data_IF_217071417049
#
_entry.id   IF_217071417049
#
_cell.length_a   1.000
_cell.length_b   1.000
_cell.length_c   1.000
_cell.angle_alpha   90.00
_cell.angle_beta   90.00
_cell.angle_gamma   90.00
#
_symmetry.space_group_name_H-M   'P 1'
#
loop_
_entity.id
_entity.type
_entity.pdbx_description
1 polymer ?
#
# COMPACT_ATOMS: atom_id res chain seq x y z
N UNK A 1 37.71 22.13 -52.20
CA UNK A 1 37.31 20.70 -52.07
C UNK A 1 36.75 20.51 -50.79
N UNK A 2 35.34 20.64 -50.76
CA UNK A 2 34.44 20.23 -49.55
C UNK A 2 34.76 20.92 -47.91
N UNK A 3 33.86 21.89 -47.27
CA UNK A 3 34.10 22.42 -46.25
C UNK A 3 32.90 21.03 -45.41
N UNK A 4 33.61 21.26 -44.12
CA UNK A 4 32.44 20.54 -43.19
C UNK A 4 32.22 21.73 -41.72
N UNK A 5 31.43 22.32 -42.32
CA UNK A 5 30.11 22.96 -41.56
C UNK A 5 29.52 21.68 -40.69
N UNK A 6 30.52 21.68 -39.31
CA UNK A 6 29.48 21.23 -38.45
C UNK A 6 28.15 21.83 -37.22
N UNK A 7 27.42 22.28 -37.98
CA UNK A 7 26.24 22.81 -37.42
C UNK A 7 25.40 21.58 -36.61
N UNK A 8 25.41 21.97 -34.99
CA UNK A 8 25.03 21.49 -33.97
C UNK A 8 24.12 22.25 -32.97
N UNK A 9 22.93 22.30 -33.47
CA UNK A 9 21.95 22.71 -32.37
C UNK A 9 20.46 22.43 -32.69
N UNK A 10 19.39 22.69 -32.02
CA UNK A 10 19.50 22.27 -30.07
C UNK A 10 18.42 21.02 -29.97
N UNK A 11 18.24 20.55 -28.99
CA UNK A 11 17.00 20.45 -28.06
C UNK A 11 17.81 19.62 -26.52
N UNK A 12 16.63 19.72 -25.82
CA UNK A 12 15.10 20.72 -25.49
C UNK A 12 15.10 20.34 -23.88
N UNK A 13 14.83 21.23 -23.13
CA UNK A 13 13.33 20.77 -21.53
C UNK A 13 14.23 19.72 -21.11
N UNK A 14 14.83 20.48 -19.75
CA UNK A 14 15.22 19.79 -18.42
C UNK A 14 13.86 20.36 -17.85
N UNK A 15 12.56 19.08 -17.91
CA UNK A 15 11.43 18.93 -17.02
C UNK A 15 11.37 19.19 -15.55
N UNK A 16 11.38 20.12 -15.29
CA UNK A 16 10.91 20.16 -13.78
C UNK A 16 9.82 18.98 -13.22
N UNK A 17 10.73 18.08 -12.35
CA UNK A 17 9.51 16.82 -11.57
C UNK A 17 9.42 17.75 -10.77
N UNK A 18 8.02 18.30 -10.24
CA UNK A 18 7.46 18.95 -9.49
C UNK A 18 6.88 17.65 -8.24
N UNK A 19 7.47 17.47 -7.58
CA UNK A 19 7.75 16.58 -5.99
C UNK A 19 6.13 17.21 -5.50
N UNK A 20 5.19 16.68 -5.70
CA UNK A 20 3.53 16.77 -5.53
C UNK A 20 3.61 16.21 -3.96
N UNK A 21 3.78 17.38 -3.37
CA UNK A 21 3.18 17.56 -1.85
C UNK A 21 1.99 17.94 -1.64
N UNK A 22 1.10 16.38 -2.29
CA UNK A 22 -0.35 16.10 -1.86
C UNK A 22 -0.21 14.92 -0.83
N UNK A 23 -1.31 15.03 -0.61
CA UNK A 23 -1.52 13.83 0.26
C UNK A 23 -2.36 12.33 -0.34
N UNK A 24 -2.18 11.90 0.27
CA UNK A 24 -2.72 10.57 -0.67
C UNK A 24 -4.13 10.76 -1.12
N UNK A 25 -5.00 10.46 -1.33
CA UNK A 25 -6.24 10.64 -1.74
C UNK A 25 -6.89 10.03 -3.17
N UNK A 26 -7.43 8.38 -3.17
CA UNK A 26 -7.85 7.53 -3.82
C UNK A 26 -9.57 7.94 -3.90
N UNK A 27 -9.73 7.55 -5.23
CA UNK A 27 -11.59 7.44 -5.10
C UNK A 27 -11.73 6.51 -4.59
N UNK A 28 -13.33 6.15 -4.38
CA UNK A 28 -13.62 5.17 -4.08
C UNK A 28 -13.56 3.96 -4.98
N UNK A 29 -13.00 2.71 -4.92
CA UNK A 29 -13.02 1.72 -5.86
C UNK A 29 -11.66 1.37 -6.69
N UNK A 30 -11.04 2.53 -6.21
CA UNK A 30 -9.74 2.87 -6.72
C UNK A 30 -8.78 1.86 -5.90
N UNK A 31 -7.58 1.40 -6.41
CA UNK A 31 -6.37 0.57 -5.62
C UNK A 31 -5.46 1.54 -5.37
N UNK A 32 -5.44 1.46 -4.19
CA UNK A 32 -4.13 2.64 -3.50
C UNK A 32 -2.51 1.37 -2.59
N UNK A 33 -1.99 2.32 -2.14
CA UNK A 33 -1.10 1.61 -1.66
C UNK A 33 -0.17 2.70 -0.28
N UNK A 34 -0.39 1.93 0.76
CA UNK A 34 0.48 2.70 2.13
C UNK A 34 1.56 2.42 2.49
N UNK A 35 2.48 3.30 3.24
CA UNK A 35 3.71 2.31 3.91
C UNK A 35 3.12 2.64 5.23
N UNK A 36 3.87 1.67 5.89
CA UNK A 36 3.61 1.65 7.96
C UNK A 36 3.75 3.18 8.13
N UNK A 37 3.10 3.98 8.85
CA UNK A 37 2.51 5.04 8.60
C UNK A 37 2.04 6.36 7.97
N UNK A 38 2.00 5.77 6.97
CA UNK A 38 1.12 6.80 6.29
C UNK A 38 -0.22 6.62 6.06
N UNK A 39 -1.09 7.29 5.58
CA UNK A 39 -2.72 7.87 5.15
C UNK A 39 -3.12 8.44 4.29
N UNK A 40 -4.47 7.68 3.81
CA UNK A 40 -5.11 7.86 2.72
C UNK A 40 -6.52 8.79 3.05
N UNK A 41 -6.85 9.87 2.42
CA UNK A 41 -8.48 10.14 2.48
C UNK A 41 -9.25 9.60 1.19
N UNK A 42 -10.49 8.80 1.49
CA UNK A 42 -10.99 8.14 -0.04
C UNK A 42 -11.90 9.35 -0.41
N UNK A 43 -11.57 10.21 -1.49
CA UNK A 43 -12.44 11.18 -2.46
C UNK A 43 -13.95 10.66 -2.03
N UNK A 44 -14.37 11.86 -1.55
CA UNK A 44 -15.71 11.90 -1.73
C UNK A 44 -16.50 10.98 -0.41
N UNK A 45 -15.35 10.65 0.15
CA UNK A 45 -15.98 10.10 1.58
C UNK A 45 -15.79 11.00 2.70
N UNK A 46 -15.74 10.96 3.88
CA UNK A 46 -15.81 11.13 4.79
C UNK A 46 -15.03 10.09 5.59
N UNK A 47 -14.42 9.66 5.04
CA UNK A 47 -12.89 8.23 5.20
C UNK A 47 -11.60 8.44 5.22
N UNK A 48 -11.10 8.30 6.44
CA UNK A 48 -9.50 8.40 6.35
C UNK A 48 -8.84 7.28 6.72
N UNK A 49 -8.25 6.51 6.00
CA UNK A 49 -7.11 5.31 6.67
C UNK A 49 -5.91 5.36 6.97
N UNK A 50 -5.50 5.10 7.58
CA UNK A 50 -3.78 5.23 8.38
C UNK A 50 -3.80 3.56 8.44
N UNK A 51 -2.29 2.89 7.69
CA UNK A 51 -1.84 2.04 7.84
C UNK A 51 -1.02 1.93 9.17
N UNK A 52 -0.91 1.58 10.07
CA UNK A 52 -0.48 2.16 11.68
C UNK A 52 0.89 1.12 11.96
N UNK A 53 1.08 -0.04 11.66
CA UNK A 53 2.22 -0.66 11.80
C UNK A 53 1.42 -2.43 11.77
N UNK A 54 2.72 -3.55 11.00
CA UNK A 54 2.23 -4.61 11.39
C UNK A 54 2.43 -5.21 12.78
N UNK A 55 1.48 -5.17 13.26
CA UNK A 55 1.79 -6.35 14.88
C UNK A 55 2.62 -7.45 14.87
N UNK A 56 2.50 -8.33 13.78
CA UNK A 56 2.98 -9.57 14.07
C UNK A 56 2.93 -9.79 12.26
N UNK A 57 3.95 -10.92 12.14
CA UNK A 57 4.14 -11.39 10.38
C UNK A 57 4.77 -13.17 10.60
N UNK A 58 3.69 -13.89 10.58
CA UNK A 58 4.21 -15.09 10.82
C UNK A 58 3.95 -15.99 9.94
N UNK A 59 3.39 -15.61 8.67
CA UNK A 59 3.20 -15.96 7.48
C UNK A 59 4.41 -16.95 7.18
N UNK A 60 3.82 -18.36 6.63
CA UNK A 60 5.16 -19.40 6.31
C UNK A 60 5.41 -18.88 5.28
N UNK A 61 7.41 -18.60 5.46
CA UNK A 61 7.72 -17.65 3.95
C UNK A 61 7.75 -19.04 2.70
N UNK A 62 7.60 -18.16 1.91
CA UNK A 62 6.85 -18.50 0.58
C UNK A 62 8.68 -19.97 -0.17
N UNK A 63 9.67 -19.99 0.36
CA UNK A 63 10.51 -20.89 0.18
C UNK A 63 10.85 -21.78 0.98
N UNK A 64 9.71 -22.06 2.23
CA UNK A 64 10.14 -23.34 2.84
C UNK A 64 8.85 -23.52 3.06
N UNK A 65 9.12 -24.95 3.69
CA UNK A 65 7.85 -26.23 3.84
C UNK A 65 7.51 -26.08 5.36
N UNK A 66 5.76 -25.15 5.86
CA UNK A 66 5.66 -25.54 7.32
C UNK A 66 4.67 -26.22 7.47
N UNK A 67 4.34 -26.83 8.52
CA UNK A 67 2.94 -27.68 8.85
C UNK A 67 1.75 -26.56 8.90
N UNK A 68 1.97 -25.55 9.35
CA UNK A 68 0.86 -24.43 9.50
C UNK A 68 1.44 -23.17 8.34
N UNK A 69 0.22 -22.24 7.98
CA UNK A 69 0.84 -21.55 7.11
C UNK A 69 0.56 -20.02 7.65
N UNK A 70 0.58 -20.09 8.86
CA UNK A 70 0.70 -18.88 10.06
C UNK A 70 -0.49 -17.64 9.79
N UNK A 71 -0.35 -15.85 9.92
CA UNK A 71 -0.93 -15.44 9.55
C UNK A 71 -0.24 -13.96 9.48
N UNK A 72 -0.59 -12.71 9.32
CA UNK A 72 0.12 -11.65 9.46
C UNK A 72 -0.86 -10.64 10.16
N UNK A 73 -0.66 -9.75 11.27
CA UNK A 73 -1.83 -8.90 12.14
C UNK A 73 -1.60 -7.91 11.79
N UNK A 74 -2.52 -6.68 10.87
CA UNK A 74 -2.26 -5.58 10.82
C UNK A 74 -2.92 -4.82 11.46
N UNK A 75 -2.09 -3.88 12.07
CA UNK A 75 -3.06 -2.43 12.82
C UNK A 75 -3.25 -1.40 11.65
N UNK A 76 -4.81 -1.10 11.84
CA UNK A 76 -5.45 0.02 10.70
C UNK A 76 -5.92 1.55 11.69
N UNK A 77 -5.68 2.59 11.31
CA UNK A 77 -6.76 3.41 11.91
C UNK A 77 -7.81 4.09 11.34
N UNK A 78 -8.83 3.72 11.17
CA UNK A 78 -9.94 4.50 10.32
C UNK A 78 -10.59 5.55 11.17
N UNK A 79 -10.38 6.91 10.48
CA UNK A 79 -11.20 8.16 10.63
C UNK A 79 -12.53 8.37 9.98
N UNK A 80 -13.42 8.40 10.26
CA UNK A 80 -14.71 8.49 9.73
C UNK A 80 -15.67 9.83 10.82
N UNK A 81 -16.12 10.47 10.41
CA UNK A 81 -16.76 11.77 11.05
C UNK A 81 -16.16 12.57 12.30
N UNK A 82 -14.75 12.30 12.30
CA UNK A 82 -14.12 13.04 13.19
C UNK A 82 -13.94 11.64 14.44
N UNK A 83 -14.15 10.35 14.28
CA UNK A 83 -14.15 9.55 14.92
C UNK A 83 -12.99 8.37 14.59
N UNK A 84 -12.48 8.08 15.53
CA UNK A 84 -11.52 7.38 14.98
C UNK A 84 -12.02 5.78 15.59
N UNK A 85 -11.22 4.65 14.87
CA UNK A 85 -11.40 3.38 14.84
C UNK A 85 -10.23 2.57 14.75
N UNK A 86 -10.01 1.75 15.66
CA UNK A 86 -8.73 1.08 15.21
C UNK A 86 -9.30 -0.28 14.66
N UNK A 87 -8.78 -0.68 13.65
CA UNK A 87 -9.07 -1.96 12.91
C UNK A 87 -8.05 -3.19 12.50
N UNK A 88 -8.20 -4.24 13.55
CA UNK A 88 -7.26 -5.32 13.49
C UNK A 88 -7.46 -6.31 11.97
N UNK A 89 -6.51 -6.14 10.72
CA UNK A 89 -6.90 -6.65 9.70
C UNK A 89 -5.70 -8.32 9.62
N UNK A 90 -6.00 -9.43 9.48
CA UNK A 90 -5.48 -10.64 9.34
C UNK A 90 -5.25 -10.87 8.02
N UNK A 91 -4.22 -11.21 7.68
CA UNK A 91 -4.02 -11.90 6.25
C UNK A 91 -3.58 -13.32 6.68
N UNK A 92 -4.15 -14.14 6.67
CA UNK A 92 -3.83 -15.79 6.05
C UNK A 92 -2.15 -16.13 5.36
N UNK A 93 -1.68 -16.88 5.73
CA UNK A 93 -0.66 -17.24 4.69
C UNK A 93 -0.59 -17.87 3.60
N UNK A 94 0.22 -18.40 2.83
CA UNK A 94 -0.45 -19.02 1.59
C UNK A 94 -1.74 -19.15 0.82
N UNK A 95 -2.54 -18.46 1.37
CA UNK A 95 -3.63 -17.89 0.20
C UNK A 95 -3.57 -16.99 -0.73
N UNK A 96 -4.84 -17.32 -2.18
CA UNK A 96 -4.53 -17.05 -2.86
C UNK A 96 -5.12 -15.77 -3.10
N UNK A 97 -6.29 -15.32 -2.30
CA UNK A 97 -6.93 -14.59 -2.19
C UNK A 97 -6.43 -13.11 -1.95
N UNK A 98 -7.48 -12.25 -2.44
CA UNK A 98 -7.57 -10.84 -1.38
C UNK A 98 -8.37 -10.99 0.13
N UNK A 99 -7.73 -10.17 0.87
CA UNK A 99 -8.55 -10.32 2.10
C UNK A 99 -9.66 -9.34 2.51
N UNK A 100 -10.54 -9.33 3.16
CA UNK A 100 -11.73 -8.72 2.88
C UNK A 100 -12.02 -7.88 4.50
N UNK A 101 -12.25 -7.22 4.98
CA UNK A 101 -12.50 -6.32 6.21
C UNK A 101 -13.79 -5.53 6.09
N UNK A 102 -15.16 -5.90 6.56
CA UNK A 102 -16.39 -4.72 6.86
C UNK A 102 -15.77 -3.53 7.78
N UNK A 103 -16.00 -2.56 7.72
CA UNK A 103 -16.27 -1.30 8.06
C UNK A 103 -17.20 -0.51 7.89
N UNK A 104 -18.17 -0.64 8.67
CA UNK A 104 -19.45 0.41 8.87
C UNK A 104 -20.07 -0.16 7.51
N UNK A 105 -19.88 0.82 6.61
CA UNK A 105 -20.79 0.41 4.93
C UNK A 105 -19.88 0.53 3.92
N UNK A 106 -18.27 0.36 4.32
CA UNK A 106 -17.50 -0.47 3.33
C UNK A 106 -17.13 -1.74 3.35
N UNK A 107 -16.89 -2.19 2.01
CA UNK A 107 -15.66 -3.53 2.02
C UNK A 107 -14.35 -2.96 2.22
N UNK A 108 -13.29 -3.39 2.76
CA UNK A 108 -11.68 -3.01 2.78
C UNK A 108 -11.21 -4.22 2.30
N UNK A 109 -10.92 -4.24 0.99
CA UNK A 109 -9.84 -5.42 0.18
C UNK A 109 -8.29 -5.12 0.72
N UNK A 110 -7.48 -5.91 1.18
CA UNK A 110 -6.61 -5.44 1.45
C UNK A 110 -5.49 -6.90 1.37
N UNK A 111 -4.05 -5.95 1.14
CA UNK A 111 -3.12 -7.56 1.04
C UNK A 111 -1.14 -6.53 1.47
N UNK A 112 -1.01 -7.29 2.47
CA UNK A 112 0.02 -6.67 2.85
C UNK A 112 1.64 -7.75 1.85
N UNK A 113 2.15 -6.85 1.34
CA UNK A 113 3.42 -6.93 0.50
C UNK A 113 4.61 -6.64 1.12
N UNK A 114 6.08 -6.75 0.84
CA UNK A 114 5.79 -8.19 0.75
C UNK A 114 5.43 -9.66 1.52
N UNK A 115 5.49 -10.43 0.61
CA UNK A 115 5.35 -11.72 1.62
C UNK A 115 6.27 -12.21 1.98
N UNK A 116 6.66 -12.74 3.11
CA UNK A 116 7.82 -13.31 3.75
C UNK A 116 8.79 -14.86 3.11
N UNK A 117 9.86 -14.37 2.48
CA UNK A 117 10.97 -15.38 2.34
C UNK A 117 11.84 -15.37 3.08
N UNK A 118 12.74 -16.81 3.45
CA UNK A 118 13.39 -17.32 5.07
C UNK A 118 14.79 -16.64 5.15
N UNK A 119 15.29 -16.06 4.03
CA UNK A 119 16.52 -14.97 3.88
C UNK A 119 16.74 -13.98 3.65
N UNK A 120 15.20 -12.96 4.17
CA UNK A 120 15.06 -11.64 4.32
C UNK A 120 14.08 -11.28 5.51
N UNK A 121 15.59 -10.70 6.67
CA UNK A 121 14.15 -10.13 7.87
C UNK A 121 13.27 -8.55 7.51
N UNK A 122 12.17 -8.42 7.38
CA UNK A 122 11.76 -7.55 7.33
C UNK A 122 11.28 -6.43 8.61
N UNK A 123 11.56 -5.57 8.28
CA UNK A 123 11.17 -4.33 8.95
C UNK A 123 9.58 -3.50 8.95
N UNK A 124 9.32 -3.04 9.91
CA UNK A 124 7.75 -1.60 9.55
C UNK A 124 7.68 -0.99 7.90
N UNK A 125 9.54 -0.20 7.75
CA UNK A 125 9.41 0.31 6.74
C UNK A 125 9.77 -0.46 5.50
N UNK A 126 9.84 -1.72 5.33
CA UNK A 126 9.63 -2.93 3.73
C UNK A 126 7.84 -2.83 4.06
N UNK A 127 7.02 -3.63 4.68
CA UNK A 127 5.83 -3.47 4.56
C UNK A 127 5.04 -2.09 3.59
N UNK A 128 4.20 -2.67 2.47
CA UNK A 128 3.35 -1.45 2.03
C UNK A 128 1.98 -2.93 2.17
N UNK A 129 1.07 -2.03 2.41
CA UNK A 129 -0.25 -2.16 2.70
C UNK A 129 -0.87 -1.23 1.15
N UNK A 130 -1.61 -2.83 0.08
CA UNK A 130 -2.26 -2.64 -0.51
C UNK A 130 -3.86 -2.72 -0.31
N UNK A 131 -4.67 -1.62 -0.93
CA UNK A 131 -5.74 -1.53 -0.36
C UNK A 131 -6.68 -1.01 -1.65
N UNK A 132 -7.95 -1.61 -1.53
CA UNK A 132 -9.07 -0.98 -2.10
C UNK A 132 -10.60 -0.83 -1.12
N UNK A 133 -11.13 0.22 -1.30
CA UNK A 133 -12.23 0.26 -0.75
C UNK A 133 -13.40 0.64 -1.46
N UNK A 134 -14.49 -0.26 -0.96
CA UNK A 134 -15.69 -0.33 -1.96
C UNK A 134 -16.64 0.23 -0.70
N UNK A 135 -18.32 0.21 -1.19
CA UNK A 135 -19.35 -0.08 -0.61
C UNK A 135 -19.69 -0.75 -0.09
N UNK A 136 -20.12 -1.70 1.07
CA UNK A 136 -20.69 -2.40 1.41
C UNK A 136 -22.44 -3.41 0.53
#
# INVERSE_FOLDING_TARGET
>A
MKSWLKVVIPALLVVAVAAGCGGLSPALGEKFTLKAGQSAVIEGEDLKIRFDAVESDSRCPSDVVCVRAGEAVIRVTATQAGQNATLTMVEEGLTSGLNVVDYKNYHIEFRLTPYPVSTVELKQGDYRLELKITKS
#
